data_IF_065116209067
#
_entry.id   IF_065116209067
#
_cell.length_a   1.000
_cell.length_b   1.000
_cell.length_c   1.000
_cell.angle_alpha   90.00
_cell.angle_beta   90.00
_cell.angle_gamma   90.00
#
_symmetry.space_group_name_H-M   'P 1'
#
loop_
_entity.id
_entity.type
_entity.pdbx_description
1 polymer ?
#
# COMPACT_ATOMS: atom_id res chain seq x y z
N UNK A 1 -17.79 -12.62 -16.56
CA UNK A 1 -17.41 -13.01 -15.09
C UNK A 1 -16.42 -12.61 -14.43
N UNK A 2 -15.87 -11.24 -14.43
CA UNK A 2 -15.40 -10.74 -13.75
C UNK A 2 -15.94 -9.94 -12.49
N UNK A 3 -16.75 -9.73 -12.93
CA UNK A 3 -17.71 -8.79 -11.69
C UNK A 3 -17.91 -9.46 -10.71
N UNK A 4 -17.89 -11.09 -10.78
CA UNK A 4 -17.83 -11.87 -9.23
C UNK A 4 -16.57 -11.91 -8.94
N UNK A 5 -15.31 -11.78 -9.41
CA UNK A 5 -14.33 -11.71 -8.52
C UNK A 5 -14.05 -10.54 -7.39
N UNK A 6 -13.57 -10.94 -6.35
CA UNK A 6 -13.78 -10.55 -5.20
C UNK A 6 -12.33 -9.50 -5.38
N UNK A 7 -10.80 -9.54 -5.97
CA UNK A 7 -10.15 -9.05 -6.18
C UNK A 7 -10.58 -7.75 -6.94
N UNK A 8 -10.91 -8.00 -7.96
CA UNK A 8 -11.12 -6.60 -9.20
C UNK A 8 -12.40 -6.09 -8.00
N UNK A 9 -13.40 -6.44 -7.39
CA UNK A 9 -14.76 -5.83 -6.82
C UNK A 9 -13.95 -4.98 -5.51
N UNK A 10 -12.22 -5.48 -4.82
CA UNK A 10 -11.56 -4.90 -4.49
C UNK A 10 -10.62 -3.94 -4.52
N UNK A 11 -10.11 -3.80 -5.82
CA UNK A 11 -9.65 -2.64 -6.59
C UNK A 11 -10.57 -1.64 -7.21
N UNK A 12 -11.71 -1.62 -7.47
CA UNK A 12 -12.98 -0.51 -7.72
C UNK A 12 -12.98 -0.16 -6.36
N UNK A 13 -13.44 -0.65 -5.34
CA UNK A 13 -13.72 0.02 -4.57
C UNK A 13 -12.52 0.55 -3.69
N UNK A 14 -11.02 0.28 -3.93
CA UNK A 14 -9.98 0.64 -3.20
C UNK A 14 -9.86 1.94 -4.05
N UNK A 15 -10.12 2.12 -5.33
CA UNK A 15 -9.58 2.82 -6.50
C UNK A 15 -11.10 4.58 -6.31
N UNK A 16 -12.56 3.99 -5.35
CA UNK A 16 -13.07 4.88 -5.61
C UNK A 16 -12.60 5.27 -3.90
N UNK A 17 -12.75 4.74 -3.26
CA UNK A 17 -11.86 5.52 -1.52
C UNK A 17 -10.87 6.41 -2.00
N UNK A 18 -9.99 5.97 -2.66
CA UNK A 18 -8.98 6.89 -3.23
C UNK A 18 -9.73 8.57 -3.86
N UNK A 19 -10.44 8.22 -5.06
CA UNK A 19 -10.74 9.12 -5.81
C UNK A 19 -11.51 9.73 -4.95
N UNK A 20 -12.31 9.35 -3.72
CA UNK A 20 -13.60 10.25 -2.85
C UNK A 20 -12.56 11.13 -1.90
N UNK A 21 -11.22 10.43 -1.67
CA UNK A 21 -10.45 11.35 -0.30
C UNK A 21 -9.26 12.25 -1.53
N UNK A 22 -9.29 12.03 -2.69
CA UNK A 22 -8.60 13.24 -3.03
C UNK A 22 -9.58 14.33 -3.94
N UNK A 23 -10.89 14.11 -4.45
CA UNK A 23 -11.71 14.95 -4.63
C UNK A 23 -12.12 15.91 -3.84
N UNK A 24 -11.83 15.39 -2.51
CA UNK A 24 -12.48 16.26 -1.30
C UNK A 24 -11.20 16.89 -0.69
N UNK A 25 -9.70 16.62 -0.58
CA UNK A 25 -9.14 16.91 -0.06
C UNK A 25 -8.34 17.89 -1.63
N UNK A 26 -8.94 18.52 -2.72
CA UNK A 26 -7.92 18.68 -3.86
C UNK A 26 -6.74 18.16 -4.25
N UNK A 27 -6.24 17.24 -4.24
CA UNK A 27 -4.74 16.84 -4.24
C UNK A 27 -4.99 16.11 -5.62
N UNK A 28 -5.58 17.10 -6.72
CA UNK A 28 -5.06 17.07 -8.06
C UNK A 28 -3.88 16.25 -8.71
N UNK A 29 -2.60 16.81 -8.00
CA UNK A 29 -1.31 16.48 -8.41
C UNK A 29 -1.19 15.10 -7.97
N UNK A 30 -1.08 14.63 -6.74
CA UNK A 30 -1.38 13.05 -6.45
C UNK A 30 -1.99 12.26 -7.63
N UNK A 31 -3.21 12.48 -7.70
CA UNK A 31 -3.97 11.38 -8.46
C UNK A 31 -3.34 12.07 -9.83
N UNK A 32 -2.58 12.75 -10.78
CA UNK A 32 -2.32 13.18 -12.25
C UNK A 32 -1.35 11.95 -12.03
N UNK A 33 0.26 12.01 -10.97
CA UNK A 33 1.25 11.54 -11.05
C UNK A 33 0.88 9.70 -10.67
N UNK A 34 0.15 9.35 -10.05
CA UNK A 34 -0.75 8.17 -9.81
C UNK A 34 -0.77 7.48 -11.38
N UNK A 35 -1.95 8.46 -12.40
CA UNK A 35 -2.06 8.41 -13.79
C UNK A 35 -1.00 8.05 -14.49
N UNK A 36 -0.06 8.86 -14.60
CA UNK A 36 1.11 8.97 -14.99
C UNK A 36 1.90 7.94 -14.90
N UNK A 37 1.95 7.29 -13.48
CA UNK A 37 2.89 6.41 -13.16
C UNK A 37 2.21 4.67 -13.75
N UNK A 38 0.81 4.93 -13.85
CA UNK A 38 0.26 3.78 -13.83
C UNK A 38 0.47 3.71 -15.77
N UNK A 39 0.21 5.17 -16.81
CA UNK A 39 0.47 4.58 -18.21
C UNK A 39 2.19 4.33 -17.89
N UNK A 40 3.20 5.13 -17.59
CA UNK A 40 4.21 4.74 -17.53
C UNK A 40 4.87 3.13 -17.36
N UNK A 41 4.22 2.79 -16.16
CA UNK A 41 4.42 1.08 -15.91
C UNK A 41 3.96 0.05 -16.40
N UNK A 42 2.74 0.26 -17.33
CA UNK A 42 1.59 -0.11 -18.28
C UNK A 42 2.66 -0.14 -19.34
N UNK A 43 3.27 0.60 -19.91
CA UNK A 43 4.03 0.92 -21.23
C UNK A 43 5.68 -0.13 -21.04
N UNK A 44 5.85 0.30 -19.92
CA UNK A 44 7.00 -0.72 -20.01
C UNK A 44 6.46 -2.33 -19.57
N UNK A 45 5.92 -2.38 -18.40
CA UNK A 45 5.40 -3.83 -18.43
C UNK A 45 4.84 -4.56 -20.02
N UNK A 46 4.53 -3.39 -20.78
CA UNK A 46 4.05 -4.16 -22.13
C UNK A 46 5.28 -4.61 -22.99
N UNK A 47 6.44 -4.11 -22.59
CA UNK A 47 7.71 -4.81 -23.28
C UNK A 47 8.27 -6.17 -22.32
N UNK A 48 8.05 -6.02 -21.58
CA UNK A 48 8.45 -6.98 -20.11
C UNK A 48 7.51 -8.69 -20.44
N UNK A 49 5.87 -8.09 -20.21
CA UNK A 49 5.10 -9.35 -20.28
C UNK A 49 4.39 -9.17 -21.27
N UNK A 50 5.10 -9.24 -22.93
CA UNK A 50 4.08 -9.32 -23.75
C UNK A 50 2.41 -10.08 -24.13
N UNK A 51 1.90 -9.47 -24.59
CA UNK A 51 0.11 -10.06 -24.10
C UNK A 51 -0.26 -10.54 -23.04
N UNK A 52 0.41 -9.63 -21.79
CA UNK A 52 -0.01 -10.41 -20.35
C UNK A 52 -0.53 -9.06 -19.53
N UNK A 53 0.53 -7.88 -19.91
CA UNK A 53 0.64 -6.81 -19.48
C UNK A 53 0.35 -5.74 -20.49
N UNK A 54 0.06 -4.86 -19.94
CA UNK A 54 -0.29 -3.47 -20.84
C UNK A 54 -1.27 -2.39 -21.02
N UNK A 55 -1.43 -1.02 -21.67
CA UNK A 55 -2.28 0.25 -20.61
C UNK A 55 -3.83 -0.66 -21.33
N UNK A 56 -3.96 -1.79 -22.16
CA UNK A 56 -5.73 -2.43 -22.65
C UNK A 56 -5.46 -3.63 -21.51
N UNK A 57 -4.71 -3.94 -21.04
CA UNK A 57 -5.14 -5.16 -19.84
C UNK A 57 -5.33 -5.04 -18.38
N UNK A 58 -5.92 -5.68 -17.76
CA UNK A 58 -6.52 -5.86 -16.47
C UNK A 58 -5.38 -5.39 -15.28
N UNK A 59 -3.87 -6.52 -15.83
CA UNK A 59 -3.15 -6.61 -14.65
C UNK A 59 -2.49 -5.32 -13.92
N UNK A 60 -2.20 -4.12 -14.79
CA UNK A 60 -1.81 -2.91 -14.23
C UNK A 60 -2.51 -2.37 -13.21
N UNK A 61 -4.21 -2.83 -13.25
CA UNK A 61 -4.58 -2.35 -12.47
C UNK A 61 -4.89 -2.97 -10.86
N UNK A 62 -4.52 -4.60 -10.88
CA UNK A 62 -4.13 -4.89 -9.65
C UNK A 62 -3.07 -4.47 -8.86
N UNK A 63 -2.00 -3.49 -9.42
CA UNK A 63 -0.88 -2.86 -8.41
C UNK A 63 -1.40 -1.45 -7.63
N UNK A 64 -2.35 -1.11 -7.63
CA UNK A 64 -3.06 0.55 -7.49
C UNK A 64 -2.18 0.93 -6.73
N UNK A 65 -2.04 0.32 -5.53
CA UNK A 65 -1.24 0.63 -4.34
C UNK A 65 0.40 1.02 -4.64
N UNK A 66 0.82 0.54 -5.71
CA UNK A 66 2.14 0.71 -6.16
C UNK A 66 2.14 2.01 -6.66
N UNK A 67 1.27 2.30 -7.79
CA UNK A 67 1.09 3.85 -8.03
C UNK A 67 0.66 5.10 -7.04
N UNK A 68 -0.20 4.96 -6.12
CA UNK A 68 -0.59 5.94 -5.09
C UNK A 68 0.63 6.04 -4.15
N UNK A 69 1.17 4.97 -3.53
CA UNK A 69 2.58 5.29 -2.52
C UNK A 69 3.53 5.93 -3.46
N UNK A 70 4.13 5.78 -4.71
CA UNK A 70 5.24 6.91 -5.29
C UNK A 70 4.56 7.94 -5.34
N UNK A 71 3.02 8.00 -6.03
CA UNK A 71 2.80 8.91 -6.51
C UNK A 71 2.54 10.37 -5.33
N UNK A 72 2.56 9.63 -4.06
CA UNK A 72 2.34 10.09 -2.77
C UNK A 72 3.30 11.03 -1.83
N UNK A 73 4.70 10.98 -2.54
CA UNK A 73 5.63 11.87 -3.04
C UNK A 73 5.47 13.16 -2.76
N UNK A 74 4.10 13.80 -3.36
CA UNK A 74 3.63 15.05 -4.12
C UNK A 74 2.68 15.56 -2.95
N UNK A 75 2.07 14.29 -2.68
CA UNK A 75 1.70 14.87 -0.54
C UNK A 75 2.52 15.27 0.50
N UNK A 76 3.32 14.28 0.54
CA UNK A 76 4.08 14.30 1.42
C UNK A 76 5.32 16.00 1.33
N UNK A 77 5.52 16.00 0.33
CA UNK A 77 6.37 17.25 -0.16
C UNK A 77 5.75 18.63 0.19
N UNK A 78 4.60 18.50 -0.11
CA UNK A 78 3.90 19.87 0.56
C UNK A 78 3.19 19.88 1.83
N UNK A 79 2.98 18.91 2.73
CA UNK A 79 1.22 18.57 3.46
C UNK A 79 3.07 17.54 4.74
N UNK A 80 3.75 17.45 4.50
CA UNK A 80 4.45 16.66 6.09
C UNK A 80 5.64 17.63 6.53
N UNK A 81 5.30 17.92 7.72
CA UNK A 81 5.85 19.08 8.66
C UNK A 81 6.12 18.60 9.80
N UNK A 82 7.21 18.33 10.64
CA UNK A 82 7.80 18.53 12.06
C UNK A 82 7.00 19.92 12.98
N UNK A 83 6.03 19.25 14.10
CA UNK A 83 5.42 19.99 15.01
C UNK A 83 6.70 20.74 15.84
N UNK A 84 6.81 22.05 16.04
CA UNK A 84 7.66 22.13 16.86
C UNK A 84 7.75 21.89 18.17
N UNK A 85 6.99 21.93 18.92
CA UNK A 85 6.73 21.84 20.38
C UNK A 85 7.17 20.41 20.86
N UNK A 86 6.72 19.40 19.65
CA UNK A 86 6.64 18.27 20.48
C UNK A 86 7.25 17.28 19.56
N UNK A 87 7.84 17.32 18.46
CA UNK A 87 8.72 16.41 17.94
C UNK A 87 8.29 15.51 16.97
N UNK A 88 6.51 15.80 16.63
CA UNK A 88 5.90 14.47 16.20
C UNK A 88 6.04 15.14 14.62
N UNK A 89 5.61 14.53 13.58
CA UNK A 89 4.87 14.77 12.38
C UNK A 89 3.69 14.64 12.25
N UNK A 90 3.26 16.12 11.18
CA UNK A 90 2.08 16.13 10.53
C UNK A 90 1.79 16.08 9.72
N UNK A 91 1.33 15.40 9.29
CA UNK A 91 0.78 15.35 7.78
C UNK A 91 -0.51 16.32 7.00
N UNK A 92 -1.44 16.38 6.81
CA UNK A 92 -2.97 17.05 6.20
C UNK A 92 -3.54 17.10 7.53
N UNK A 93 -4.11 18.14 8.56
CA UNK A 93 -4.82 18.49 9.03
C UNK A 93 -6.37 18.35 9.03
N UNK A 94 -6.25 19.12 7.64
CA UNK A 94 -7.86 19.03 7.66
C UNK A 94 -8.47 17.89 6.74
N UNK A 95 -7.23 17.14 6.07
CA UNK A 95 -7.59 15.61 5.60
C UNK A 95 -7.51 14.72 6.19
N UNK A 96 -7.38 14.04 7.53
CA UNK A 96 -6.79 13.05 8.42
C UNK A 96 -6.84 11.83 7.73
N UNK A 97 -8.34 11.40 7.26
CA UNK A 97 -8.19 9.72 6.43
C UNK A 97 -7.35 10.31 5.75
N UNK A 98 -6.73 11.10 4.43
CA UNK A 98 -5.90 10.85 3.53
C UNK A 98 -4.84 11.21 3.65
N UNK A 99 -4.33 11.71 5.25
CA UNK A 99 -2.63 11.23 5.94
C UNK A 99 -2.65 9.91 6.27
N UNK A 100 -3.65 9.30 7.04
CA UNK A 100 -3.59 8.23 7.06
C UNK A 100 -3.53 6.76 6.25
N UNK A 101 -4.11 6.94 4.87
CA UNK A 101 -4.26 6.18 3.93
C UNK A 101 -3.04 6.18 3.26
N UNK A 102 -1.93 7.35 3.01
CA UNK A 102 -0.89 8.07 2.26
C UNK A 102 0.83 7.40 3.35
N UNK A 103 0.23 7.86 4.81
CA UNK A 103 0.95 6.86 5.73
C UNK A 103 1.16 5.62 5.75
N UNK A 104 -0.18 4.71 5.57
CA UNK A 104 -0.21 3.52 5.58
C UNK A 104 0.08 2.69 4.55
N UNK A 105 0.37 3.49 3.86
CA UNK A 105 0.57 2.68 2.09
C UNK A 105 1.94 2.87 1.70
N UNK A 106 2.54 4.08 2.32
CA UNK A 106 3.98 3.93 2.18
C UNK A 106 4.75 2.84 3.10
N UNK A 107 4.19 3.05 4.93
CA UNK A 107 4.62 2.14 5.98
C UNK A 107 4.70 0.21 5.18
N UNK A 108 3.56 -0.05 4.37
CA UNK A 108 3.01 -0.78 4.37
C UNK A 108 4.17 -1.52 3.06
N UNK A 109 4.48 -0.61 1.87
CA UNK A 109 5.10 -0.41 0.71
C UNK A 109 6.86 -1.16 1.22
N UNK A 110 7.07 -0.09 2.20
CA UNK A 110 8.25 -0.27 3.23
C UNK A 110 8.88 -1.86 3.49
N UNK A 111 7.59 -2.31 4.00
CA UNK A 111 7.50 -3.30 4.76
C UNK A 111 7.45 -4.59 4.22
N UNK A 112 6.97 -4.70 2.39
CA UNK A 112 6.69 -5.24 1.69
C UNK A 112 8.36 -5.46 1.02
N UNK A 113 8.87 -4.00 0.92
CA UNK A 113 10.49 -4.08 -0.22
C UNK A 113 11.51 -4.65 1.56
N UNK A 114 11.13 -4.57 2.69
CA UNK A 114 11.84 -5.08 3.64
C UNK A 114 11.93 -6.62 3.56
N UNK A 115 10.34 -7.44 3.54
CA UNK A 115 10.71 -8.33 3.55
C UNK A 115 11.03 -9.27 2.24
N UNK A 116 11.25 -8.32 0.95
CA UNK A 116 11.53 -9.21 0.30
C UNK A 116 12.78 -9.32 0.04
N UNK A 117 13.77 -7.60 0.49
CA UNK A 117 14.88 -8.26 0.66
C UNK A 117 15.70 -9.05 1.57
N UNK A 118 15.36 -8.96 2.85
CA UNK A 118 15.22 -10.49 4.02
C UNK A 118 15.16 -11.68 3.02
N UNK A 119 13.91 -11.94 2.21
CA UNK A 119 14.03 -13.45 1.56
C UNK A 119 14.89 -13.18 0.66
N UNK A 120 15.35 -12.66 0.19
CA UNK A 120 16.36 -12.54 -1.32
C UNK A 120 17.55 -12.93 -0.60
N UNK A 121 18.41 -11.93 0.84
CA UNK A 121 19.34 -12.28 0.88
C UNK A 121 19.61 -13.10 2.40
N UNK A 122 18.17 -13.81 2.90
CA UNK A 122 18.72 -14.88 3.83
C UNK A 122 18.31 -16.34 3.37
N UNK A 123 17.23 -16.25 2.38
CA UNK A 123 16.72 -17.33 2.12
C UNK A 123 17.57 -18.07 1.63
N UNK A 124 17.46 -19.80 1.42
CA UNK A 124 17.93 -20.35 0.52
C UNK A 124 16.76 -20.59 -0.86
N UNK A 125 17.52 -21.09 -2.17
CA UNK A 125 16.93 -21.16 -3.23
C UNK A 125 15.39 -21.93 -3.10
N UNK A 126 15.81 -23.20 -2.53
CA UNK A 126 14.41 -24.21 -2.44
C UNK A 126 13.27 -23.07 -1.71
N UNK A 127 13.48 -22.59 -0.42
CA UNK A 127 12.49 -21.89 0.31
C UNK A 127 11.84 -20.54 -0.80
N UNK A 128 13.22 -19.69 -0.99
CA UNK A 128 12.79 -18.75 -1.99
C UNK A 128 12.14 -18.51 -2.96
N UNK A 129 11.95 -19.69 -3.59
CA UNK A 129 10.86 -20.62 -4.83
C UNK A 129 9.91 -20.40 -4.62
N UNK A 130 9.35 -20.69 -3.53
CA UNK A 130 8.10 -20.88 -2.83
C UNK A 130 7.59 -19.18 -2.35
N UNK A 131 8.45 -18.80 -1.76
CA UNK A 131 7.94 -17.71 -0.48
C UNK A 131 7.98 -16.61 -1.35
N UNK A 132 8.70 -16.86 -2.40
CA UNK A 132 8.74 -15.18 -2.76
C UNK A 132 7.82 -14.96 -4.18
N UNK A 133 7.02 -16.52 -4.89
CA UNK A 133 5.75 -15.97 -5.37
C UNK A 133 4.44 -15.58 -4.60
N UNK A 134 4.51 -16.58 -3.11
CA UNK A 134 3.78 -15.95 -2.18
C UNK A 134 3.72 -14.48 -2.06
N UNK A 135 4.83 -13.94 -1.81
CA UNK A 135 4.63 -12.68 -1.79
C UNK A 135 4.54 -11.03 -3.01
N UNK A 136 4.69 -12.25 -4.14
CA UNK A 136 4.27 -11.55 -4.93
C UNK A 136 2.76 -11.33 -5.39
N UNK A 137 1.70 -12.71 -4.78
CA UNK A 137 0.71 -13.12 -5.26
C UNK A 137 0.02 -12.25 -3.96
N UNK A 138 0.61 -12.33 -2.99
CA UNK A 138 0.09 -10.98 -2.03
C UNK A 138 -0.13 -9.44 -2.80
N UNK A 139 1.05 -9.46 -3.33
CA UNK A 139 1.37 -7.90 -3.63
C UNK A 139 0.69 -7.37 -5.21
N UNK A 140 0.38 -8.46 -6.07
CA UNK A 140 -0.36 -7.75 -7.91
C UNK A 140 -1.31 -9.14 -7.88
N UNK A 141 -0.97 -10.51 -7.31
CA UNK A 141 -2.00 -10.93 -7.67
C UNK A 141 -3.65 -11.12 -7.16
N UNK A 142 -2.97 -10.68 -5.41
CA UNK A 142 -4.75 -11.05 -4.64
C UNK A 142 -4.50 -9.56 -3.99
N UNK A 143 -5.05 -8.22 -4.31
CA UNK A 143 -5.04 -7.11 -3.72
C UNK A 143 -5.85 -7.01 -2.85
N UNK A 144 -6.50 -7.94 -2.81
CA UNK A 144 -7.66 -7.64 -1.40
C UNK A 144 -6.84 -7.60 -0.26
N UNK A 145 -5.80 -8.41 -0.77
CA UNK A 145 -5.20 -8.72 1.24
C UNK A 145 -4.39 -7.14 1.14
N UNK A 146 -3.70 -7.11 0.27
CA UNK A 146 -3.08 -5.40 0.28
C UNK A 146 -3.94 -4.45 1.33
N UNK A 147 -5.37 -4.65 0.70
CA UNK A 147 -6.45 -3.49 1.12
C UNK A 147 -6.75 -3.71 2.34
N UNK A 148 -7.22 -4.76 2.54
CA UNK A 148 -7.61 -4.99 4.28
C UNK A 148 -6.56 -4.93 5.10
N UNK A 149 -5.21 -5.65 4.61
CA UNK A 149 -3.89 -5.32 5.59
C UNK A 149 -3.78 -3.43 5.87
N UNK A 150 -4.20 -2.57 4.58
CA UNK A 150 -3.87 -1.17 4.75
C UNK A 150 -5.09 -0.71 5.28
N UNK A 151 -6.10 -0.96 5.12
CA UNK A 151 -7.77 -0.63 6.10
C UNK A 151 -7.36 -0.87 7.88
N UNK A 152 -7.11 -1.98 7.74
CA UNK A 152 -6.52 -2.30 9.22
C UNK A 152 -5.66 -1.41 10.13
N UNK A 153 -4.66 -1.27 9.13
CA UNK A 153 -3.52 -0.17 9.32
C UNK A 153 -3.91 0.88 9.84
N UNK A 154 -4.90 1.88 8.89
CA UNK A 154 -5.68 2.65 8.53
C UNK A 154 -6.21 2.80 10.16
N UNK A 155 -7.10 1.88 10.37
CA UNK A 155 -8.35 1.69 11.42
C UNK A 155 -7.45 2.04 12.96
N UNK A 156 -6.48 1.12 12.95
CA UNK A 156 -5.78 1.34 14.59
C UNK A 156 -4.70 2.42 14.01
N UNK A 157 -4.40 3.12 13.42
CA UNK A 157 -3.75 5.08 13.33
C UNK A 157 -4.66 5.57 13.50
N UNK A 158 -6.00 5.48 13.09
CA UNK A 158 -7.35 6.46 13.47
C UNK A 158 -7.44 6.29 15.26
N UNK A 159 -8.23 4.99 15.43
CA UNK A 159 -8.43 4.66 16.50
C UNK A 159 -7.16 5.18 17.98
N UNK A 160 -6.51 4.52 17.89
CA UNK A 160 -5.10 4.96 18.68
C UNK A 160 -5.12 6.45 18.99
N UNK A 161 -5.10 7.48 17.48
CA UNK A 161 -5.14 8.98 17.89
C UNK A 161 -5.89 9.41 18.20
N UNK A 162 -6.91 9.02 17.47
CA UNK A 162 -8.49 9.63 18.06
C UNK A 162 -9.02 9.22 19.26
N UNK A 163 -8.64 8.20 19.53
CA UNK A 163 -9.74 7.56 21.09
C UNK A 163 -8.87 7.58 22.00
N UNK A 164 -7.76 6.75 22.10
CA UNK A 164 -6.79 7.01 23.17
C UNK A 164 -5.87 8.01 23.37
N UNK A 165 -5.17 8.76 22.50
CA UNK A 165 -4.31 9.66 22.37
C UNK A 165 -5.08 11.07 22.25
N UNK A 166 -6.28 10.99 22.51
CA UNK A 166 -7.18 12.28 22.06
C UNK A 166 -6.83 13.71 20.77
N UNK A 167 -5.95 13.20 20.12
CA UNK A 167 -5.17 13.86 19.18
C UNK A 167 -5.74 13.66 17.39
N UNK A 168 -5.46 14.60 16.75
CA UNK A 168 -5.63 14.52 15.38
C UNK A 168 -5.03 13.19 14.58
N UNK A 169 -6.10 12.58 14.01
CA UNK A 169 -5.13 11.01 13.05
C UNK A 169 -3.99 11.24 12.32
N UNK A 170 -4.03 12.79 11.58
CA UNK A 170 -3.04 13.03 10.92
C UNK A 170 -1.69 13.38 11.98
N UNK A 171 -1.67 13.43 12.83
CA UNK A 171 -0.35 13.52 13.52
C UNK A 171 0.22 12.54 13.96
N UNK A 172 1.73 12.05 13.84
CA UNK A 172 2.37 10.52 14.28
C UNK A 172 3.55 11.00 14.78
N UNK A 173 4.14 9.89 15.81
CA UNK A 173 4.97 9.97 16.55
C UNK A 173 6.06 9.05 15.81
N UNK A 174 7.24 9.57 16.00
CA UNK A 174 8.30 8.36 15.67
C UNK A 174 8.32 6.75 15.82
N UNK A 175 7.40 6.46 17.37
CA UNK A 175 7.23 5.62 17.75
C UNK A 175 6.01 4.71 16.76
N UNK A 176 5.07 5.72 16.86
CA UNK A 176 4.07 4.63 15.53
C UNK A 176 4.12 4.49 14.44
N UNK A 177 4.97 5.43 13.77
CA UNK A 177 5.67 5.16 12.63
C UNK A 177 6.72 3.59 12.59
N UNK A 178 7.21 3.39 13.60
CA UNK A 178 8.17 2.26 14.06
C UNK A 178 7.66 1.13 13.91
N UNK A 179 6.68 1.35 14.95
CA UNK A 179 5.31 0.92 15.49
C UNK A 179 4.69 -0.22 14.09
N UNK A 180 4.24 0.82 13.45
CA UNK A 180 3.25 0.79 12.29
C UNK A 180 3.99 -0.11 11.38
N UNK A 181 4.79 0.44 10.68
CA UNK A 181 6.19 -0.62 9.98
C UNK A 181 6.25 -1.99 10.59
N UNK A 182 6.35 -2.26 11.59
CA UNK A 182 6.45 -3.65 12.52
C UNK A 182 5.28 -4.53 12.40
N UNK A 183 4.14 -3.78 12.04
CA UNK A 183 2.72 -4.18 12.11
C UNK A 183 2.48 -4.63 11.07
N UNK A 184 2.82 -3.65 9.73
CA UNK A 184 2.99 -4.39 8.45
C UNK A 184 4.13 -4.98 8.00
N UNK A 185 4.81 -5.56 8.77
CA UNK A 185 5.76 -6.45 8.79
C UNK A 185 5.54 -8.15 9.07
N UNK A 186 5.04 -7.91 10.34
CA UNK A 186 4.34 -9.17 11.20
C UNK A 186 2.78 -9.47 9.86
N UNK A 187 1.92 -8.83 10.27
CA UNK A 187 0.87 -8.81 9.03
C UNK A 187 1.09 -9.34 7.45
N UNK A 188 1.96 -8.40 6.72
CA UNK A 188 2.16 -9.41 5.49
C UNK A 188 2.96 -11.03 5.49
N UNK A 189 3.90 -10.89 6.95
CA UNK A 189 4.73 -12.09 6.80
C UNK A 189 3.54 -13.39 7.36
N UNK A 190 2.99 -12.96 8.07
CA UNK A 190 1.72 -13.42 7.74
C UNK A 190 0.84 -14.23 6.95
N UNK A 191 0.38 -13.50 5.98
CA UNK A 191 -0.34 -13.50 5.10
C UNK A 191 0.49 -14.21 4.32
N UNK A 192 1.62 -13.91 3.60
CA UNK A 192 2.39 -14.53 2.77
C UNK A 192 3.05 -16.30 3.43
N UNK A 193 3.32 -16.21 5.01
CA UNK A 193 3.23 -17.69 5.00
C UNK A 193 2.08 -18.57 5.01
N UNK A 194 0.73 -18.02 5.12
CA UNK A 194 -0.58 -18.68 4.62
C UNK A 194 -0.42 -18.73 3.13
N UNK A 195 -0.24 -18.04 2.74
CA UNK A 195 -0.07 -18.36 1.16
C UNK A 195 0.53 -19.71 0.71
N UNK A 196 1.92 -19.16 1.18
CA UNK A 196 2.80 -20.51 1.13
C UNK A 196 2.20 -21.68 1.53
N UNK A 197 1.53 -21.88 2.41
CA UNK A 197 0.51 -22.83 2.90
C UNK A 197 -0.27 -23.36 1.81
N UNK A 198 -0.60 -22.15 1.42
CA UNK A 198 -1.78 -23.11 0.17
C UNK A 198 -0.92 -23.78 -1.07
N UNK A 199 0.21 -22.79 -1.29
CA UNK A 199 1.16 -23.02 -2.68
C UNK A 199 1.54 -24.54 -2.41
N UNK A 200 2.38 -24.96 -1.62
CA UNK A 200 2.40 -26.12 -1.14
C UNK A 200 1.85 -27.70 -0.81
N UNK A 201 0.69 -27.12 -0.91
CA UNK A 201 -0.20 -28.11 -0.93
C UNK A 201 -0.84 -28.92 -2.15
N UNK A 202 -0.12 -28.20 -3.00
CA UNK A 202 0.01 -28.25 -4.44
C UNK A 202 1.25 -29.33 -5.23
#
# INVERSE_FOLDING_TARGET
MIWTNLDFLAVVAYGLVFFGLIFRAEMFQWFWASVVLWLGVSTLGSQLLPGMWGITHVGPLFVPHFYLTFASVFFFAFHWKKQADTGFWQADLQHPFLSVFAVSNVLMTLAFVSIAAILYFLMPGRSLAFTFPALLKLYALKPVYWFVLQFVMMAVFYLHRRSIAKQSPAVFSKAQLRLGWLMALVMQTLVTGAIVGEIGLH
#
